data_IF_539298217495
#
_entry.id   IF_539298217495
#
_cell.length_a   1.000
_cell.length_b   1.000
_cell.length_c   1.000
_cell.angle_alpha   90.00
_cell.angle_beta   90.00
_cell.angle_gamma   90.00
#
_symmetry.space_group_name_H-M   'P 1'
#
loop_
_entity.id
_entity.type
_entity.pdbx_description
1 polymer ?
#
# COMPACT_ATOMS: atom_id res chain seq x y z
N UNK A 1 10.16 9.46 63.54
CA UNK A 1 9.99 8.60 61.64
C UNK A 1 11.39 8.00 62.07
N UNK A 2 11.04 6.41 61.81
CA UNK A 2 12.60 5.55 61.66
C UNK A 2 13.04 5.60 59.95
N UNK A 3 14.68 5.73 60.24
CA UNK A 3 15.30 5.86 58.73
C UNK A 3 15.23 4.88 57.93
N UNK A 4 14.46 3.66 58.70
CA UNK A 4 14.08 2.49 57.37
C UNK A 4 12.58 3.35 56.52
N UNK A 5 11.79 3.71 56.94
CA UNK A 5 10.60 4.18 56.35
C UNK A 5 11.10 5.64 55.88
N UNK A 6 12.10 6.18 56.05
CA UNK A 6 12.71 7.54 54.78
C UNK A 6 12.97 7.00 53.62
N UNK A 7 14.25 6.17 53.69
CA UNK A 7 14.65 5.38 52.91
C UNK A 7 14.01 4.63 51.83
N UNK A 8 12.52 3.69 52.79
CA UNK A 8 11.57 3.30 51.70
C UNK A 8 10.83 3.96 50.87
N UNK A 9 10.18 5.51 51.65
CA UNK A 9 9.82 6.70 50.68
C UNK A 9 10.89 7.04 49.57
N UNK A 10 12.04 7.33 49.70
CA UNK A 10 12.90 7.95 49.06
C UNK A 10 12.71 6.77 47.84
N UNK A 11 12.92 5.46 48.11
CA UNK A 11 13.37 4.62 46.73
C UNK A 11 12.06 4.33 46.42
N UNK A 12 10.98 4.50 46.86
CA UNK A 12 9.57 4.89 45.94
C UNK A 12 9.94 5.30 45.50
N UNK A 13 9.71 6.74 45.25
CA UNK A 13 9.81 8.13 44.61
C UNK A 13 10.60 7.84 43.72
N UNK A 14 12.05 7.47 43.74
CA UNK A 14 12.84 7.01 43.08
C UNK A 14 12.36 6.50 41.64
N UNK A 15 12.28 5.24 42.11
CA UNK A 15 11.36 4.05 41.13
C UNK A 15 10.09 4.86 40.35
N UNK A 16 9.37 5.58 40.83
CA UNK A 16 8.00 6.28 40.11
C UNK A 16 8.94 7.14 39.35
N UNK A 17 9.80 7.82 39.55
CA UNK A 17 10.62 8.42 38.64
C UNK A 17 10.91 8.36 37.80
N UNK A 18 11.88 6.96 37.41
CA UNK A 18 12.53 6.36 36.44
C UNK A 18 11.74 5.97 36.22
N UNK A 19 10.56 5.68 36.13
CA UNK A 19 9.69 4.24 35.36
C UNK A 19 8.64 5.69 34.57
N UNK A 20 8.55 6.46 35.28
CA UNK A 20 7.66 7.88 34.28
C UNK A 20 8.45 7.98 33.36
N UNK A 21 9.59 8.05 33.46
CA UNK A 21 10.75 8.78 32.47
C UNK A 21 10.87 8.03 31.10
N UNK A 22 11.18 6.53 31.79
CA UNK A 22 11.38 5.36 30.53
C UNK A 22 10.32 5.73 29.71
N UNK A 23 8.96 5.26 30.47
CA UNK A 23 7.94 5.22 29.71
C UNK A 23 7.75 6.50 29.10
N UNK A 24 7.95 7.64 29.23
CA UNK A 24 7.89 8.43 28.58
C UNK A 24 8.95 8.69 27.20
N UNK A 25 10.10 8.08 27.12
CA UNK A 25 10.89 8.22 26.50
C UNK A 25 10.23 6.91 25.31
N UNK A 26 10.04 6.04 25.62
CA UNK A 26 9.44 5.13 24.72
C UNK A 26 8.41 5.41 24.18
N UNK A 27 7.23 6.11 24.85
CA UNK A 27 6.18 6.91 23.85
C UNK A 27 6.33 7.36 23.16
N UNK A 28 7.37 8.57 23.16
CA UNK A 28 8.08 9.49 22.07
C UNK A 28 9.07 8.60 20.69
N UNK A 29 9.54 7.71 21.55
CA UNK A 29 9.94 7.06 20.63
C UNK A 29 8.80 5.77 19.66
N UNK A 30 7.71 5.37 20.05
CA UNK A 30 6.83 4.86 19.52
C UNK A 30 6.34 6.13 18.18
N UNK A 31 6.19 7.70 18.85
CA UNK A 31 5.66 8.24 18.38
C UNK A 31 6.25 8.67 16.81
N UNK A 32 7.63 8.47 17.28
CA UNK A 32 8.60 8.86 15.93
C UNK A 32 8.34 8.19 15.06
N UNK A 33 8.23 6.60 15.03
CA UNK A 33 8.31 5.86 14.62
C UNK A 33 7.23 5.47 13.89
N UNK A 34 5.65 6.15 14.23
CA UNK A 34 4.68 6.35 13.86
C UNK A 34 4.44 6.89 12.94
N UNK A 35 4.91 8.40 12.81
CA UNK A 35 5.31 9.31 11.91
C UNK A 35 6.12 8.86 11.03
N UNK A 36 7.27 8.32 11.43
CA UNK A 36 8.25 7.91 10.41
C UNK A 36 7.31 6.46 9.00
N UNK A 37 6.61 5.78 9.73
CA UNK A 37 6.46 4.84 9.13
C UNK A 37 4.67 5.91 8.38
N UNK A 38 4.24 6.63 8.57
CA UNK A 38 2.78 7.36 8.22
C UNK A 38 3.99 8.09 6.99
N UNK A 39 5.01 8.35 7.32
CA UNK A 39 5.86 9.41 5.98
C UNK A 39 6.20 8.45 4.54
N UNK A 40 7.26 7.16 5.01
CA UNK A 40 7.24 6.38 4.40
C UNK A 40 6.00 5.87 3.70
N UNK A 41 5.20 5.64 4.07
CA UNK A 41 3.58 5.21 3.07
C UNK A 41 3.51 5.58 2.38
N UNK A 42 3.34 7.30 2.58
CA UNK A 42 3.16 8.41 1.65
C UNK A 42 4.32 8.63 0.76
N UNK A 43 5.62 8.57 1.34
CA UNK A 43 6.40 8.58 -0.10
C UNK A 43 6.12 7.65 -1.08
N UNK A 44 6.42 6.29 -0.71
CA UNK A 44 5.65 4.90 -1.20
C UNK A 44 4.76 5.09 -2.37
N UNK A 45 3.79 5.84 -1.95
CA UNK A 45 2.64 6.14 -3.21
C UNK A 45 2.67 6.88 -3.82
N UNK A 46 4.04 8.17 -3.48
CA UNK A 46 4.26 9.32 -4.55
C UNK A 46 5.15 8.70 -5.43
N UNK A 47 5.79 7.61 -5.18
CA UNK A 47 7.04 7.63 -6.10
C UNK A 47 6.16 6.03 -7.11
N UNK A 48 5.38 5.69 -6.69
CA UNK A 48 4.83 4.47 -7.24
C UNK A 48 3.98 4.67 -9.08
N UNK A 49 5.38 3.70 -9.88
CA UNK A 49 4.90 4.31 -11.21
C UNK A 49 3.47 3.74 -11.25
N UNK A 50 2.96 4.53 -12.76
CA UNK A 50 1.68 4.36 -12.85
C UNK A 50 1.79 2.47 -13.79
N UNK A 51 0.72 1.61 -13.26
CA UNK A 51 0.64 0.19 -14.02
C UNK A 51 0.36 0.19 -14.75
N UNK A 52 1.14 -0.70 -15.76
CA UNK A 52 1.36 -0.88 -17.10
C UNK A 52 -0.03 -1.94 -17.06
N UNK A 53 -1.12 -1.89 -18.11
CA UNK A 53 -2.26 -3.07 -18.01
C UNK A 53 -1.96 -3.49 -19.63
N UNK A 54 -1.80 -4.55 -19.59
CA UNK A 54 -1.98 -5.59 -21.15
C UNK A 54 -3.31 -6.03 -20.97
N UNK A 55 -4.07 -6.26 -22.34
CA UNK A 55 -5.02 -7.26 -22.51
C UNK A 55 -4.33 -8.90 -23.35
N UNK A 56 -4.53 -9.73 -22.49
CA UNK A 56 -4.27 -11.15 -22.83
C UNK A 56 -5.30 -11.95 -23.10
N UNK A 57 -5.13 -12.23 -25.04
CA UNK A 57 -6.15 -13.44 -25.41
C UNK A 57 -5.54 -14.66 -25.63
N UNK A 58 -5.68 -15.82 -25.12
CA UNK A 58 -5.35 -17.04 -25.22
C UNK A 58 -4.42 -17.66 -26.17
N UNK A 59 -4.79 -16.66 -27.55
CA UNK A 59 -3.81 -16.91 -28.99
C UNK A 59 -3.11 -16.01 -29.54
N UNK A 60 -3.17 -14.93 -28.82
CA UNK A 60 -2.80 -13.66 -29.05
C UNK A 60 -1.87 -13.17 -28.28
N UNK A 61 -0.71 -12.50 -28.70
CA UNK A 61 0.35 -11.47 -28.25
C UNK A 61 -0.20 -10.60 -27.00
N UNK A 62 0.46 -10.40 -25.66
CA UNK A 62 -0.23 -9.20 -25.14
C UNK A 62 -0.31 -8.08 -25.83
N UNK A 63 -1.26 -7.31 -25.40
CA UNK A 63 -1.90 -5.94 -25.98
C UNK A 63 -1.71 -4.42 -25.47
N UNK A 64 -1.01 -3.53 -25.24
CA UNK A 64 -0.98 -2.49 -23.94
C UNK A 64 -1.99 -1.45 -24.24
N UNK A 65 -2.27 -1.92 -23.11
CA UNK A 65 -3.77 -0.90 -22.70
C UNK A 65 -3.69 0.61 -22.50
N UNK A 66 -3.97 1.31 -22.85
CA UNK A 66 -3.71 2.82 -21.84
C UNK A 66 -5.03 2.89 -20.79
N UNK A 67 -3.99 3.33 -19.84
CA UNK A 67 -4.24 2.99 -18.72
C UNK A 67 -5.44 4.85 -18.39
N UNK A 68 -6.93 4.43 -17.84
CA UNK A 68 -7.91 5.36 -17.75
C UNK A 68 -8.40 5.62 -16.03
N UNK A 69 -8.66 6.41 -15.84
CA UNK A 69 -8.36 7.21 -14.04
C UNK A 69 -9.90 6.51 -13.83
N UNK A 70 -10.97 6.79 -15.12
CA UNK A 70 -11.99 6.06 -14.50
C UNK A 70 -12.40 4.69 -15.31
N UNK A 71 -13.39 3.94 -14.99
CA UNK A 71 -14.01 2.85 -15.73
C UNK A 71 -14.76 3.34 -17.22
N UNK A 72 -14.85 2.69 -18.19
CA UNK A 72 -14.94 3.10 -19.43
C UNK A 72 -16.52 2.35 -19.30
N UNK A 73 -17.56 3.72 -19.37
CA UNK A 73 -18.73 3.67 -18.99
C UNK A 73 -19.37 3.67 -20.27
N UNK A 74 -18.68 3.66 -21.39
CA UNK A 74 -19.08 3.73 -22.97
C UNK A 74 -19.40 2.65 -23.12
N UNK A 75 -20.65 2.24 -24.55
CA UNK A 75 -20.90 1.39 -24.74
C UNK A 75 -19.52 0.64 -26.14
N UNK A 76 -18.72 1.61 -26.13
CA UNK A 76 -16.94 1.40 -27.36
C UNK A 76 -16.32 0.53 -26.07
N UNK A 77 -16.02 -0.79 -27.09
CA UNK A 77 -14.35 -1.42 -26.11
C UNK A 77 -13.68 -0.62 -26.66
N UNK A 78 -12.50 -0.97 -25.55
CA UNK A 78 -11.23 -0.33 -25.41
C UNK A 78 -10.29 -0.34 -26.71
N UNK A 79 -9.98 -1.96 -26.83
CA UNK A 79 -9.95 -2.84 -28.09
C UNK A 79 -10.50 -2.55 -29.47
N UNK A 80 -9.41 -2.18 -30.45
CA UNK A 80 -10.68 -2.33 -31.50
C UNK A 80 -11.28 -4.19 -31.79
N UNK A 81 -12.23 -4.26 -32.09
CA UNK A 81 -12.39 -5.40 -32.96
C UNK A 81 -11.49 -6.55 -34.00
N UNK A 82 -11.09 -7.61 -33.15
CA UNK A 82 -10.13 -8.24 -33.88
C UNK A 82 -10.68 -8.91 -35.30
N UNK A 83 -11.99 -8.18 -35.53
CA UNK A 83 -12.84 -8.79 -36.78
C UNK A 83 -12.00 -8.28 -38.36
N UNK A 84 -10.89 -8.50 -37.97
CA UNK A 84 -10.37 -8.32 -39.56
C UNK A 84 -10.27 -9.91 -40.30
N UNK A 85 -11.66 -9.91 -40.83
CA UNK A 85 -11.92 -10.69 -42.64
C UNK A 85 -11.90 -12.65 -41.81
N UNK A 86 -13.03 -12.75 -41.74
CA UNK A 86 -13.70 -13.93 -41.24
C UNK A 86 -14.48 -14.12 -42.61
N UNK A 87 -13.11 -13.89 -43.69
CA UNK A 87 -13.57 -14.23 -45.46
C UNK A 87 -12.99 -15.86 -45.79
N UNK A 88 -12.80 -16.48 -45.05
CA UNK A 88 -12.59 -17.51 -45.29
C UNK A 88 -13.91 -18.31 -45.60
N UNK A 89 -14.57 -17.78 -46.24
CA UNK A 89 -16.07 -18.77 -46.74
C UNK A 89 -15.37 -20.31 -47.61
N UNK A 90 -14.97 -21.10 -46.53
CA UNK A 90 -14.42 -22.54 -46.53
C UNK A 90 -15.68 -23.05 -47.72
N UNK A 91 -16.09 -22.95 -48.94
CA UNK A 91 -16.69 -23.61 -49.68
C UNK A 91 -17.01 -25.11 -49.16
N UNK A 92 -18.33 -25.38 -48.39
CA UNK A 92 -18.95 -27.03 -48.45
C UNK A 92 -18.96 -27.56 -50.07
N UNK A 93 -17.77 -28.69 -49.93
CA UNK A 93 -18.04 -29.49 -50.96
C UNK A 93 -19.32 -30.09 -51.01
N UNK A 94 -20.51 -29.85 -52.40
CA UNK A 94 -22.01 -30.69 -52.16
C UNK A 94 -21.42 -32.29 -52.71
#
# INVERSE_FOLDING_TARGET
MSIKTWNLIKRSKEFYVRTYRSVETAIVISVIISVGLMVGIIYTYSILPEPDYYATFGETSPVPLIAMDTPNYSSQPLLADDSNQDSDVRAMPQ
#
